data_IF_681826343143
#
_entry.id   IF_681826343143
#
_cell.length_a   1.000
_cell.length_b   1.000
_cell.length_c   1.000
_cell.angle_alpha   90.00
_cell.angle_beta   90.00
_cell.angle_gamma   90.00
#
_symmetry.space_group_name_H-M   'P 1'
#
loop_
_entity.id
_entity.type
_entity.pdbx_description
1 polymer ?
2 non-polymer ?
3 water ?
#
# COMPACT_ATOMS: atom_id res chain seq x y z
N UNK A 11 -27.50 17.29 10.99
CA UNK A 11 -26.42 16.34 10.70
C UNK A 11 -25.14 16.63 11.49
N UNK A 12 -25.15 17.69 12.28
CA UNK A 12 -23.97 18.13 13.02
C UNK A 12 -23.75 17.33 14.29
N UNK A 13 -22.67 16.54 14.31
CA UNK A 13 -22.48 15.56 15.37
C UNK A 13 -21.11 15.68 16.08
N UNK A 14 -21.12 16.24 17.29
CA UNK A 14 -19.88 16.42 18.04
C UNK A 14 -19.96 15.91 19.47
N UNK A 15 -18.83 15.48 20.01
CA UNK A 15 -18.76 14.91 21.36
C UNK A 15 -17.73 15.63 22.24
N UNK A 16 -16.94 16.51 21.63
CA UNK A 16 -15.88 17.22 22.34
C UNK A 16 -16.40 18.44 23.08
N UNK A 17 -16.30 18.41 24.40
CA UNK A 17 -16.61 19.55 25.25
C UNK A 17 -15.75 19.52 26.51
N UNK A 18 -15.73 20.62 27.25
CA UNK A 18 -14.96 20.71 28.50
C UNK A 18 -15.88 20.11 29.56
N UNK A 19 -15.67 18.84 29.89
CA UNK A 19 -16.36 18.20 31.00
C UNK A 19 -15.32 17.92 32.11
N UNK A 20 -14.03 18.00 31.77
CA UNK A 20 -12.98 17.54 32.69
C UNK A 20 -12.61 18.58 33.73
N UNK A 21 -12.33 18.12 34.93
CA UNK A 21 -11.83 18.99 35.98
C UNK A 21 -10.83 18.24 36.87
N UNK A 22 -9.87 18.98 37.43
CA UNK A 22 -8.89 18.37 38.31
C UNK A 22 -9.02 19.00 39.70
N UNK A 23 -9.21 18.14 40.69
CA UNK A 23 -9.47 18.60 42.06
C UNK A 23 -8.18 18.91 42.82
N UNK A 24 -7.27 17.95 42.86
CA UNK A 24 -6.02 18.11 43.57
C UNK A 24 -4.98 18.75 42.70
N UNK A 25 -3.75 18.79 43.19
CA UNK A 25 -2.65 19.30 42.37
C UNK A 25 -2.03 18.14 41.60
N UNK A 26 -1.13 18.46 40.69
CA UNK A 26 -0.49 17.45 39.86
C UNK A 26 0.80 16.96 40.48
N UNK A 27 1.19 15.73 40.17
CA UNK A 27 2.51 15.24 40.54
C UNK A 27 3.45 15.37 39.34
N UNK A 28 4.60 16.01 39.55
CA UNK A 28 5.55 16.26 38.47
C UNK A 28 6.47 15.08 38.27
N UNK A 29 6.61 14.66 37.01
CA UNK A 29 7.50 13.59 36.65
C UNK A 29 8.50 14.10 35.63
N UNK A 30 9.61 13.38 35.48
CA UNK A 30 10.63 13.74 34.51
C UNK A 30 11.06 12.50 33.73
N UNK A 31 10.99 12.61 32.41
CA UNK A 31 11.39 11.51 31.53
C UNK A 31 12.83 11.09 31.77
N UNK A 32 13.11 9.81 31.54
CA UNK A 32 14.47 9.29 31.71
C UNK A 32 15.32 9.59 30.46
N UNK A 33 16.57 9.15 30.49
CA UNK A 33 17.53 9.42 29.41
C UNK A 33 17.00 8.94 28.06
N UNK A 34 16.34 7.79 28.05
CA UNK A 34 15.70 7.27 26.85
C UNK A 34 14.59 8.20 26.40
N UNK A 35 13.58 8.35 27.25
CA UNK A 35 12.42 9.18 26.96
C UNK A 35 12.83 10.58 26.49
N UNK A 36 13.96 11.07 26.98
CA UNK A 36 14.42 12.40 26.56
C UNK A 36 14.90 12.38 25.11
N UNK A 37 15.67 11.35 24.73
CA UNK A 37 16.15 11.20 23.36
C UNK A 37 14.98 10.98 22.41
N UNK A 38 14.07 10.09 22.79
CA UNK A 38 12.90 9.78 21.99
C UNK A 38 12.13 11.04 21.66
N UNK A 39 11.77 11.79 22.69
CA UNK A 39 10.95 13.00 22.54
C UNK A 39 11.60 14.00 21.60
N UNK A 40 12.91 14.21 21.76
CA UNK A 40 13.62 15.16 20.94
C UNK A 40 13.68 14.70 19.48
N UNK A 41 14.08 13.45 19.25
CA UNK A 41 14.25 12.95 17.88
C UNK A 41 12.93 12.89 17.12
N UNK A 42 11.88 12.39 17.77
CA UNK A 42 10.58 12.26 17.13
C UNK A 42 9.97 13.62 16.83
N UNK A 43 10.26 14.61 17.68
CA UNK A 43 9.66 15.94 17.55
C UNK A 43 10.21 16.79 16.39
N UNK A 44 11.42 16.50 15.93
CA UNK A 44 12.00 17.34 14.88
C UNK A 44 12.91 16.61 13.88
N UNK A 45 13.33 15.40 14.23
CA UNK A 45 14.30 14.68 13.41
C UNK A 45 13.70 13.49 12.67
N UNK A 46 12.50 13.09 13.07
CA UNK A 46 11.92 11.84 12.58
C UNK A 46 11.04 11.95 11.35
N UNK A 47 10.02 12.81 11.41
CA UNK A 47 9.11 12.99 10.28
C UNK A 47 9.55 14.22 9.50
N UNK A 48 9.50 14.12 8.17
CA UNK A 48 9.94 15.22 7.32
C UNK A 48 8.90 16.33 7.28
N UNK A 49 7.64 15.96 7.13
CA UNK A 49 6.55 16.94 7.14
C UNK A 49 5.82 16.89 8.48
N UNK A 50 5.51 18.06 9.02
CA UNK A 50 4.96 18.16 10.36
C UNK A 50 3.49 17.73 10.42
N UNK A 51 2.79 17.79 9.30
CA UNK A 51 1.36 17.54 9.26
C UNK A 51 0.98 16.12 9.64
N UNK A 52 1.93 15.18 9.53
CA UNK A 52 1.62 13.78 9.76
C UNK A 52 1.31 13.46 11.21
N UNK A 53 1.38 14.45 12.10
CA UNK A 53 1.02 14.21 13.48
C UNK A 53 -0.46 13.85 13.52
N UNK A 54 -1.24 14.51 12.67
CA UNK A 54 -2.67 14.23 12.56
C UNK A 54 -2.91 12.78 12.17
N UNK A 55 -2.10 12.31 11.23
CA UNK A 55 -2.16 10.93 10.76
C UNK A 55 -1.86 9.93 11.87
N UNK A 56 -0.77 10.19 12.61
CA UNK A 56 -0.36 9.33 13.71
C UNK A 56 -1.39 9.29 14.83
N UNK A 57 -1.92 10.44 15.22
CA UNK A 57 -2.90 10.46 16.29
C UNK A 57 -4.19 9.77 15.84
N UNK A 58 -4.63 10.03 14.60
CA UNK A 58 -5.79 9.32 14.07
C UNK A 58 -5.56 7.83 14.08
N UNK A 59 -4.36 7.41 13.68
CA UNK A 59 -4.01 6.00 13.69
C UNK A 59 -4.03 5.42 15.10
N UNK A 60 -3.53 6.18 16.06
CA UNK A 60 -3.60 5.77 17.46
C UNK A 60 -5.04 5.62 17.94
N UNK A 61 -5.88 6.57 17.55
CA UNK A 61 -7.28 6.58 17.98
C UNK A 61 -8.02 5.37 17.40
N UNK A 62 -7.63 4.99 16.19
CA UNK A 62 -8.22 3.84 15.51
C UNK A 62 -7.87 2.53 16.21
N UNK A 63 -6.59 2.40 16.58
CA UNK A 63 -6.12 1.22 17.30
C UNK A 63 -6.81 1.04 18.65
N UNK A 64 -7.05 2.16 19.34
CA UNK A 64 -7.67 2.08 20.67
C UNK A 64 -9.15 1.72 20.53
N UNK A 65 -9.76 2.20 19.46
CA UNK A 65 -11.15 1.85 19.14
C UNK A 65 -11.27 0.36 18.83
N UNK A 66 -10.30 -0.16 18.09
CA UNK A 66 -10.30 -1.55 17.69
C UNK A 66 -10.16 -2.46 18.90
N UNK A 67 -9.25 -2.10 19.80
CA UNK A 67 -8.95 -2.92 20.96
C UNK A 67 -10.17 -3.03 21.87
N UNK A 68 -10.92 -1.94 21.98
CA UNK A 68 -12.12 -1.95 22.82
C UNK A 68 -13.21 -2.78 22.15
N UNK A 69 -13.39 -2.59 20.84
CA UNK A 69 -14.42 -3.31 20.13
C UNK A 69 -14.20 -4.82 20.19
N UNK A 70 -12.95 -5.23 19.92
CA UNK A 70 -12.61 -6.64 20.00
C UNK A 70 -12.87 -7.20 21.39
N UNK A 71 -12.59 -6.42 22.41
CA UNK A 71 -12.79 -6.86 23.79
C UNK A 71 -14.28 -7.05 24.12
N UNK A 72 -15.08 -6.04 23.79
CA UNK A 72 -16.52 -6.13 24.02
C UNK A 72 -17.16 -7.25 23.20
N UNK A 73 -16.69 -7.44 21.97
CA UNK A 73 -17.23 -8.49 21.11
C UNK A 73 -16.79 -9.87 21.60
N UNK A 74 -15.56 -9.96 22.13
CA UNK A 74 -15.06 -11.21 22.67
C UNK A 74 -15.80 -11.57 23.95
N UNK A 75 -16.06 -10.58 24.79
CA UNK A 75 -16.79 -10.79 26.03
C UNK A 75 -18.28 -10.95 25.78
N UNK A 76 -18.72 -10.58 24.58
CA UNK A 76 -20.12 -10.67 24.21
C UNK A 76 -20.93 -9.46 24.67
N UNK A 77 -20.24 -8.40 25.07
CA UNK A 77 -20.90 -7.17 25.52
C UNK A 77 -21.41 -6.32 24.37
N UNK A 78 -22.39 -5.46 24.65
CA UNK A 78 -22.93 -4.55 23.65
C UNK A 78 -21.91 -3.49 23.26
N UNK A 79 -22.15 -2.82 22.14
CA UNK A 79 -21.20 -1.88 21.56
C UNK A 79 -21.67 -0.44 21.70
N UNK A 80 -20.79 0.42 22.23
CA UNK A 80 -21.06 1.86 22.39
C UNK A 80 -20.73 2.62 21.12
N UNK A 81 -20.87 3.95 21.14
CA UNK A 81 -20.42 4.78 20.03
C UNK A 81 -18.92 4.62 19.86
N UNK A 82 -18.49 4.25 18.65
CA UNK A 82 -17.07 4.07 18.39
C UNK A 82 -16.64 5.01 17.30
N UNK A 83 -16.07 6.14 17.71
CA UNK A 83 -15.84 7.26 16.82
C UNK A 83 -14.54 7.99 17.10
N UNK A 84 -14.09 8.75 16.12
CA UNK A 84 -12.93 9.61 16.24
C UNK A 84 -13.35 11.04 15.92
N UNK A 85 -13.02 11.96 16.81
CA UNK A 85 -13.42 13.35 16.59
C UNK A 85 -12.23 14.30 16.61
N UNK A 86 -12.27 15.25 15.69
CA UNK A 86 -11.29 16.31 15.66
C UNK A 86 -11.99 17.64 15.74
N UNK A 87 -11.43 18.54 16.52
CA UNK A 87 -11.94 19.89 16.61
C UNK A 87 -10.80 20.88 16.46
N UNK A 88 -10.99 21.88 15.60
CA UNK A 88 -10.03 22.96 15.46
C UNK A 88 -10.56 24.20 16.17
N UNK A 89 -9.66 24.91 16.84
CA UNK A 89 -10.01 26.19 17.45
C UNK A 89 -8.89 27.13 17.06
N UNK A 90 -9.17 28.01 16.10
CA UNK A 90 -8.18 28.98 15.64
C UNK A 90 -8.20 30.13 16.63
N UNK A 91 -9.37 30.34 17.24
CA UNK A 91 -9.53 31.34 18.29
C UNK A 91 -8.56 31.11 19.45
N UNK A 92 -8.42 29.85 19.85
CA UNK A 92 -7.50 29.48 20.93
C UNK A 92 -6.21 28.86 20.42
N UNK A 93 -6.07 28.81 19.09
CA UNK A 93 -4.91 28.20 18.46
C UNK A 93 -4.71 26.74 18.82
N UNK A 94 -5.81 25.99 18.95
CA UNK A 94 -5.71 24.58 19.34
C UNK A 94 -6.28 23.61 18.30
N UNK A 95 -5.77 22.39 18.36
CA UNK A 95 -6.39 21.29 17.66
C UNK A 95 -6.50 20.12 18.63
N UNK A 96 -7.65 19.46 18.59
CA UNK A 96 -8.02 18.42 19.53
C UNK A 96 -8.46 17.17 18.79
N UNK A 97 -8.10 16.01 19.30
CA UNK A 97 -8.58 14.75 18.76
C UNK A 97 -9.03 13.89 19.91
N UNK A 98 -10.25 13.40 19.85
CA UNK A 98 -10.75 12.49 20.85
C UNK A 98 -11.26 11.19 20.23
N UNK A 99 -10.93 10.07 20.85
CA UNK A 99 -11.55 8.82 20.48
C UNK A 99 -12.34 8.27 21.67
N UNK A 100 -13.28 7.37 21.41
CA UNK A 100 -14.03 6.73 22.48
C UNK A 100 -13.55 5.30 22.69
N UNK A 101 -12.28 5.07 22.34
CA UNK A 101 -11.72 3.73 22.40
C UNK A 101 -11.38 3.19 23.78
N UNK A 102 -10.58 2.14 23.81
CA UNK A 102 -10.08 1.63 25.07
C UNK A 102 -9.08 2.69 25.52
N UNK A 103 -9.21 3.13 26.75
CA UNK A 103 -8.42 4.25 27.21
C UNK A 103 -7.06 3.84 27.77
N UNK A 104 -6.55 4.66 28.67
CA UNK A 104 -5.25 4.40 29.27
C UNK A 104 -5.34 4.39 30.80
N UNK A 105 -4.63 3.47 31.42
CA UNK A 105 -4.52 3.43 32.87
C UNK A 105 -3.50 4.48 33.33
N UNK A 106 -3.45 4.72 34.64
CA UNK A 106 -2.50 5.67 35.20
C UNK A 106 -1.08 5.24 34.88
N UNK A 107 -0.79 3.95 35.08
CA UNK A 107 0.53 3.43 34.82
C UNK A 107 0.95 3.65 33.36
N UNK A 108 0.03 3.42 32.42
CA UNK A 108 0.36 3.61 31.01
C UNK A 108 0.70 5.08 30.72
N UNK A 109 -0.08 5.99 31.30
CA UNK A 109 0.18 7.41 31.14
C UNK A 109 1.54 7.80 31.74
N UNK A 110 1.97 7.03 32.72
CA UNK A 110 3.26 7.30 33.38
C UNK A 110 4.46 6.66 32.70
N UNK A 111 4.39 5.35 32.48
CA UNK A 111 5.53 4.57 32.02
C UNK A 111 5.74 4.70 30.51
N UNK A 112 4.65 4.61 29.75
CA UNK A 112 4.74 4.65 28.29
C UNK A 112 5.45 5.89 27.76
N UNK A 141 3.25 -1.11 22.98
CA UNK A 141 3.83 -0.46 21.80
C UNK A 141 2.73 0.05 20.87
N UNK A 142 2.01 1.07 21.32
CA UNK A 142 0.93 1.66 20.53
C UNK A 142 1.70 2.40 19.47
N UNK A 143 2.79 3.00 19.90
CA UNK A 143 3.74 3.63 19.02
C UNK A 143 4.17 4.95 19.61
N UNK A 144 5.29 5.46 19.12
CA UNK A 144 5.72 6.79 19.49
C UNK A 144 4.63 7.73 18.99
N UNK A 145 4.09 7.38 17.83
CA UNK A 145 3.29 8.31 17.04
C UNK A 145 2.66 9.43 17.86
N UNK A 146 2.35 9.16 19.12
CA UNK A 146 1.76 10.19 19.96
C UNK A 146 2.69 11.38 20.17
N UNK A 147 3.98 11.11 20.30
CA UNK A 147 4.92 12.19 20.59
C UNK A 147 5.18 13.08 19.37
N UNK A 148 4.71 12.65 18.20
CA UNK A 148 4.85 13.46 16.98
C UNK A 148 4.10 14.78 17.14
N UNK A 149 3.23 14.85 18.15
CA UNK A 149 2.51 16.07 18.47
C UNK A 149 3.43 17.22 18.85
N UNK A 150 4.55 16.89 19.48
CA UNK A 150 5.51 17.91 19.93
C UNK A 150 6.34 18.38 18.76
N UNK A 151 5.93 17.96 17.57
CA UNK A 151 6.50 18.47 16.34
C UNK A 151 5.84 19.80 16.03
N UNK A 152 4.60 19.97 16.48
CA UNK A 152 3.85 21.19 16.20
C UNK A 152 3.28 21.88 17.44
N UNK A 153 3.48 21.28 18.60
CA UNK A 153 2.94 21.85 19.83
C UNK A 153 4.02 22.32 20.79
N UNK A 154 3.73 23.38 21.54
CA UNK A 154 4.61 23.79 22.63
C UNK A 154 3.99 23.38 23.98
N UNK A 155 2.89 22.62 23.90
CA UNK A 155 2.21 22.12 25.09
C UNK A 155 1.11 21.14 24.69
N UNK A 156 1.08 19.99 25.36
CA UNK A 156 0.05 19.01 25.09
C UNK A 156 -0.70 18.65 26.37
N UNK A 157 -2.03 18.66 26.27
CA UNK A 157 -2.89 18.41 27.40
C UNK A 157 -3.76 17.19 27.10
N UNK A 158 -3.68 16.19 27.97
CA UNK A 158 -4.32 14.91 27.70
C UNK A 158 -5.26 14.47 28.80
N UNK A 159 -6.40 13.91 28.40
CA UNK A 159 -7.35 13.30 29.32
C UNK A 159 -7.69 11.89 28.84
N UNK A 160 -7.51 10.91 29.72
CA UNK A 160 -7.80 9.53 29.35
C UNK A 160 -8.42 8.75 30.51
N UNK A 161 -9.29 7.81 30.16
CA UNK A 161 -9.95 6.96 31.14
C UNK A 161 -10.10 5.56 30.57
N UNK A 162 -9.61 4.56 31.29
CA UNK A 162 -9.66 3.18 30.81
C UNK A 162 -11.10 2.69 30.70
N UNK A 163 -11.35 1.76 29.77
CA UNK A 163 -12.70 1.27 29.53
C UNK A 163 -13.14 0.27 30.63
N UNK A 164 -12.18 -0.32 31.32
CA UNK A 164 -12.50 -1.29 32.37
C UNK A 164 -13.32 -0.63 33.47
N UNK A 165 -14.41 -1.28 33.88
CA UNK A 165 -15.32 -0.82 34.94
C UNK A 165 -14.58 -0.26 36.15
N UNK A 166 -15.11 0.82 36.72
CA UNK A 166 -14.53 1.42 37.90
C UNK A 166 -13.21 2.13 37.67
N UNK A 167 -12.86 2.38 36.41
CA UNK A 167 -11.61 3.07 36.10
C UNK A 167 -11.68 4.56 36.41
N UNK A 168 -10.55 5.16 36.76
CA UNK A 168 -10.52 6.59 37.04
C UNK A 168 -9.95 7.34 35.84
N UNK A 169 -10.26 8.62 35.77
CA UNK A 169 -9.76 9.47 34.71
C UNK A 169 -8.51 10.21 35.14
N UNK A 170 -7.65 10.51 34.18
CA UNK A 170 -6.42 11.21 34.50
C UNK A 170 -6.08 12.27 33.48
N UNK A 171 -5.43 13.31 33.97
CA UNK A 171 -4.89 14.36 33.12
C UNK A 171 -3.37 14.24 33.03
N UNK A 172 -2.86 14.48 31.83
CA UNK A 172 -1.44 14.41 31.52
C UNK A 172 -1.08 15.72 30.81
N UNK A 173 -0.15 16.47 31.37
CA UNK A 173 0.25 17.75 30.79
C UNK A 173 1.73 17.72 30.44
N UNK A 174 2.11 18.46 29.40
CA UNK A 174 3.53 18.57 29.07
C UNK A 174 3.83 19.64 28.03
N UNK A 175 4.94 20.35 28.24
CA UNK A 175 5.43 21.31 27.27
C UNK A 175 6.56 20.71 26.42
N UNK A 176 6.86 19.43 26.66
CA UNK A 176 7.83 18.71 25.86
C UNK A 176 9.27 18.94 26.30
N UNK A 177 9.45 19.50 27.49
CA UNK A 177 10.77 19.80 28.01
C UNK A 177 11.31 18.66 28.88
N UNK A 178 10.71 17.49 28.74
CA UNK A 178 11.13 16.33 29.53
C UNK A 178 10.41 16.23 30.86
N UNK A 179 9.64 17.27 31.21
CA UNK A 179 8.82 17.24 32.42
C UNK A 179 7.34 17.13 32.05
N UNK A 180 6.63 16.23 32.72
CA UNK A 180 5.19 16.12 32.54
C UNK A 180 4.48 16.02 33.89
N UNK A 181 3.21 16.36 33.89
CA UNK A 181 2.43 16.34 35.12
C UNK A 181 1.31 15.30 35.02
N UNK A 182 0.94 14.72 36.16
CA UNK A 182 -0.15 13.76 36.20
C UNK A 182 -1.11 14.05 37.34
N UNK A 183 -2.40 13.96 37.07
CA UNK A 183 -3.40 14.22 38.09
C UNK A 183 -4.70 13.52 37.74
N UNK A 184 -5.29 12.87 38.75
CA UNK A 184 -6.62 12.32 38.61
C UNK A 184 -7.58 13.43 38.20
N UNK A 185 -8.44 13.12 37.24
CA UNK A 185 -9.37 14.10 36.69
C UNK A 185 -10.78 13.55 36.72
N UNK A 186 -11.76 14.43 36.93
CA UNK A 186 -13.15 14.00 36.82
C UNK A 186 -13.76 14.55 35.54
N UNK A 187 -14.89 13.99 35.12
CA UNK A 187 -15.54 14.39 33.89
C UNK A 187 -14.76 13.90 32.68
N UNK A 188 -13.97 12.84 32.88
CA UNK A 188 -13.24 12.26 31.76
C UNK A 188 -14.01 11.10 31.15
N UNK A 189 -14.35 11.22 29.88
CA UNK A 189 -15.04 10.17 29.17
C UNK A 189 -14.11 9.02 28.84
N UNK A 190 -14.64 7.80 28.87
CA UNK A 190 -13.88 6.60 28.50
C UNK A 190 -13.23 6.79 27.14
N UNK A 191 -11.95 6.45 27.06
CA UNK A 191 -11.18 6.71 25.86
C UNK A 191 -10.17 7.81 26.12
N UNK A 192 -9.76 8.49 25.07
CA UNK A 192 -8.64 9.42 25.17
C UNK A 192 -8.89 10.72 24.42
N UNK A 193 -8.58 11.83 25.08
CA UNK A 193 -8.73 13.16 24.49
C UNK A 193 -7.41 13.90 24.52
N UNK A 194 -6.92 14.31 23.36
CA UNK A 194 -5.65 15.02 23.26
C UNK A 194 -5.87 16.44 22.76
N UNK A 195 -5.47 17.42 23.58
CA UNK A 195 -5.61 18.82 23.21
C UNK A 195 -4.25 19.43 22.94
N UNK A 196 -3.99 19.76 21.67
CA UNK A 196 -2.74 20.34 21.26
C UNK A 196 -2.80 21.86 21.25
N UNK A 197 -1.90 22.49 21.99
CA UNK A 197 -1.73 23.93 21.96
C UNK A 197 -0.59 24.26 20.99
N UNK A 198 -0.99 24.63 19.77
CA UNK A 198 -0.06 24.77 18.65
C UNK A 198 0.97 25.89 18.81
N UNK A 199 2.17 25.63 18.31
CA UNK A 199 3.21 26.64 18.22
C UNK A 199 2.74 27.88 17.45
N UNK A 200 3.50 28.97 17.57
CA UNK A 200 3.13 30.24 16.97
C UNK A 200 3.05 30.15 15.44
N UNK A 201 3.94 29.37 14.84
CA UNK A 201 3.98 29.25 13.38
C UNK A 201 3.39 27.91 12.90
N UNK A 202 2.64 27.26 13.77
CA UNK A 202 1.91 26.05 13.38
C UNK A 202 0.41 26.25 13.47
N UNK A 203 0.00 27.50 13.60
CA UNK A 203 -1.42 27.83 13.75
C UNK A 203 -2.31 27.30 12.62
N UNK A 204 -1.67 26.95 11.50
CA UNK A 204 -2.39 26.45 10.33
C UNK A 204 -3.23 25.22 10.67
N UNK A 205 -2.78 24.45 11.65
CA UNK A 205 -3.49 23.24 12.05
C UNK A 205 -4.60 23.54 13.05
N UNK A 206 -4.98 24.81 13.15
CA UNK A 206 -6.15 25.22 13.91
C UNK A 206 -7.25 25.72 12.98
N UNK A 207 -6.95 25.75 11.69
CA UNK A 207 -7.97 26.09 10.69
C UNK A 207 -8.54 24.82 10.10
N UNK A 208 -9.88 24.73 10.09
CA UNK A 208 -10.56 23.54 9.59
C UNK A 208 -10.13 23.17 8.18
N UNK A 209 -10.01 24.16 7.30
CA UNK A 209 -9.71 23.92 5.90
C UNK A 209 -8.40 23.14 5.72
N UNK A 210 -7.38 23.54 6.48
CA UNK A 210 -6.07 22.90 6.39
C UNK A 210 -6.11 21.47 6.92
N UNK A 211 -6.81 21.28 8.03
CA UNK A 211 -6.87 19.99 8.71
C UNK A 211 -7.69 19.00 7.90
N UNK A 212 -8.76 19.48 7.27
CA UNK A 212 -9.59 18.64 6.41
C UNK A 212 -8.76 18.01 5.29
N UNK A 213 -7.96 18.84 4.62
CA UNK A 213 -7.08 18.36 3.57
C UNK A 213 -6.12 17.30 4.09
N UNK A 214 -5.55 17.53 5.27
CA UNK A 214 -4.59 16.58 5.82
C UNK A 214 -5.27 15.24 6.09
N UNK A 215 -6.48 15.27 6.62
CA UNK A 215 -7.25 14.06 6.88
C UNK A 215 -7.57 13.28 5.60
N UNK A 216 -8.05 13.97 4.59
CA UNK A 216 -8.47 13.31 3.36
C UNK A 216 -7.26 12.73 2.63
N UNK A 217 -6.11 13.36 2.84
CA UNK A 217 -4.86 12.90 2.22
C UNK A 217 -4.36 11.59 2.81
N UNK A 218 -4.33 11.51 4.14
CA UNK A 218 -3.64 10.42 4.83
C UNK A 218 -4.54 9.37 5.48
N UNK A 219 -5.78 9.74 5.77
CA UNK A 219 -6.61 8.95 6.66
C UNK A 219 -8.01 8.73 6.14
N UNK A 220 -8.13 8.65 4.82
CA UNK A 220 -9.42 8.56 4.15
C UNK A 220 -10.04 7.17 4.22
N UNK A 221 -9.24 6.21 4.70
CA UNK A 221 -9.68 4.83 4.76
C UNK A 221 -9.74 4.34 6.21
N UNK A 222 -9.74 5.27 7.16
CA UNK A 222 -9.78 4.91 8.57
C UNK A 222 -11.00 4.02 8.89
N UNK A 223 -10.77 3.00 9.71
CA UNK A 223 -11.74 1.94 9.95
C UNK A 223 -12.93 2.34 10.84
N UNK A 224 -12.84 3.51 11.47
CA UNK A 224 -13.92 4.01 12.33
C UNK A 224 -14.38 5.40 11.89
N UNK A 225 -15.67 5.71 12.13
CA UNK A 225 -16.23 7.02 11.80
C UNK A 225 -15.39 8.17 12.33
N UNK A 226 -15.04 9.08 11.44
CA UNK A 226 -14.20 10.21 11.78
C UNK A 226 -14.92 11.51 11.47
N UNK A 227 -15.00 12.39 12.47
CA UNK A 227 -15.67 13.68 12.34
C UNK A 227 -14.70 14.83 12.57
N UNK A 228 -14.91 15.93 11.85
CA UNK A 228 -14.11 17.14 12.03
C UNK A 228 -15.04 18.32 12.29
N UNK A 229 -14.97 18.86 13.50
CA UNK A 229 -15.90 19.91 13.92
C UNK A 229 -17.34 19.48 13.68
N UNK A 230 -17.63 18.21 13.98
CA UNK A 230 -18.97 17.69 13.84
C UNK A 230 -19.32 17.11 12.48
N UNK A 231 -18.47 17.34 11.49
CA UNK A 231 -18.73 16.88 10.13
C UNK A 231 -18.05 15.55 9.82
N UNK A 232 -18.84 14.58 9.37
CA UNK A 232 -18.32 13.29 8.94
C UNK A 232 -17.33 13.48 7.78
N UNK A 233 -16.18 12.82 7.84
CA UNK A 233 -15.12 13.05 6.84
C UNK A 233 -14.65 11.86 5.99
N UNK A 234 -14.84 10.64 6.50
CA UNK A 234 -14.28 9.44 5.84
C UNK A 234 -15.40 8.54 5.33
N UNK A 235 -15.41 8.26 4.03
CA UNK A 235 -16.45 7.36 3.50
C UNK A 235 -15.87 6.11 2.84
N UNK A 236 -14.58 6.13 2.52
CA UNK A 236 -14.00 5.03 1.73
C UNK A 236 -13.52 3.88 2.59
N UNK A 237 -13.73 2.66 2.10
CA UNK A 237 -13.41 1.44 2.81
C UNK A 237 -12.11 0.81 2.31
N UNK A 238 -11.27 0.33 3.23
CA UNK A 238 -9.97 -0.24 2.88
C UNK A 238 -10.39 -1.66 2.54
N UNK A 239 -10.45 -1.97 1.24
CA UNK A 239 -11.04 -3.23 0.78
C UNK A 239 -9.84 -4.17 0.61
N UNK A 240 -8.64 -3.62 0.62
CA UNK A 240 -7.46 -4.45 0.46
C UNK A 240 -7.19 -5.27 1.75
N UNK A 241 -7.80 -4.84 2.85
CA UNK A 241 -7.65 -5.55 4.14
C UNK A 241 -8.62 -6.72 4.26
N UNK A 242 -9.65 -6.73 3.41
CA UNK A 242 -10.65 -7.78 3.44
C UNK A 242 -10.12 -9.13 2.99
N UNK A 243 -10.86 -10.17 3.36
CA UNK A 243 -10.70 -11.49 2.76
C UNK A 243 -11.03 -11.36 1.27
N UNK A 244 -10.07 -11.69 0.39
CA UNK A 244 -10.22 -11.50 -1.05
C UNK A 244 -11.49 -12.11 -1.61
N UNK A 245 -11.99 -13.15 -0.97
CA UNK A 245 -13.16 -13.86 -1.46
C UNK A 245 -14.44 -13.23 -0.93
N UNK A 246 -14.31 -12.12 -0.22
CA UNK A 246 -15.47 -11.36 0.24
C UNK A 246 -15.69 -10.11 -0.58
N UNK A 247 -14.63 -9.61 -1.21
CA UNK A 247 -14.75 -8.43 -2.05
C UNK A 247 -15.46 -8.81 -3.33
N UNK A 248 -16.44 -8.01 -3.74
CA UNK A 248 -17.06 -8.28 -5.03
C UNK A 248 -16.72 -7.21 -6.07
N UNK A 249 -17.17 -7.47 -7.30
CA UNK A 249 -16.70 -6.72 -8.46
C UNK A 249 -16.86 -5.21 -8.35
N UNK A 250 -18.05 -4.78 -7.91
CA UNK A 250 -18.38 -3.37 -7.86
C UNK A 250 -17.48 -2.60 -6.87
N UNK A 251 -17.00 -3.29 -5.84
CA UNK A 251 -16.08 -2.69 -4.90
C UNK A 251 -14.71 -2.51 -5.57
N UNK A 252 -14.23 -3.56 -6.24
CA UNK A 252 -12.99 -3.47 -7.02
C UNK A 252 -13.06 -2.41 -8.11
N UNK A 253 -14.25 -2.20 -8.68
CA UNK A 253 -14.38 -1.19 -9.72
C UNK A 253 -14.30 0.22 -9.12
N UNK A 254 -15.01 0.42 -8.02
CA UNK A 254 -15.00 1.69 -7.29
C UNK A 254 -13.59 2.05 -6.84
N UNK A 255 -12.90 1.10 -6.23
CA UNK A 255 -11.58 1.38 -5.71
C UNK A 255 -10.55 1.57 -6.84
N UNK A 256 -10.65 0.77 -7.89
CA UNK A 256 -9.79 0.95 -9.05
C UNK A 256 -9.92 2.36 -9.60
N UNK A 257 -11.15 2.86 -9.66
CA UNK A 257 -11.38 4.17 -10.23
C UNK A 257 -10.84 5.25 -9.32
N UNK A 258 -10.94 5.03 -8.00
CA UNK A 258 -10.31 5.93 -7.04
C UNK A 258 -8.78 5.96 -7.21
N UNK A 259 -8.10 4.86 -6.93
CA UNK A 259 -6.63 4.83 -6.94
C UNK A 259 -6.03 5.22 -8.27
N UNK A 260 -6.65 4.76 -9.36
CA UNK A 260 -6.14 5.05 -10.70
C UNK A 260 -6.73 6.34 -11.27
N UNK A 261 -7.65 6.97 -10.55
CA UNK A 261 -8.33 8.15 -11.06
C UNK A 261 -8.81 7.90 -12.48
N UNK A 262 -9.58 6.84 -12.65
CA UNK A 262 -9.95 6.37 -13.98
C UNK A 262 -11.45 6.16 -14.09
N UNK A 263 -11.95 6.11 -15.32
CA UNK A 263 -13.38 5.97 -15.55
C UNK A 263 -13.73 4.63 -16.20
N UNK A 264 -12.70 3.90 -16.64
CA UNK A 264 -12.90 2.59 -17.22
C UNK A 264 -12.96 1.54 -16.12
N UNK A 265 -12.80 0.28 -16.49
CA UNK A 265 -12.81 -0.81 -15.50
C UNK A 265 -11.49 -1.54 -15.49
N UNK A 266 -11.17 -2.21 -14.37
CA UNK A 266 -9.93 -3.01 -14.39
C UNK A 266 -10.08 -4.24 -15.31
N UNK A 267 -9.06 -4.47 -16.13
CA UNK A 267 -9.00 -5.66 -16.98
C UNK A 267 -8.62 -6.87 -16.14
N UNK A 268 -7.68 -6.65 -15.24
CA UNK A 268 -7.20 -7.70 -14.36
C UNK A 268 -7.23 -7.23 -12.92
N UNK A 269 -7.48 -8.16 -12.01
CA UNK A 269 -7.50 -7.87 -10.59
C UNK A 269 -6.74 -8.95 -9.84
N UNK A 270 -5.73 -8.54 -9.10
CA UNK A 270 -5.00 -9.46 -8.22
C UNK A 270 -5.07 -8.96 -6.79
N UNK A 271 -5.69 -9.74 -5.92
CA UNK A 271 -5.77 -9.41 -4.50
C UNK A 271 -4.78 -10.28 -3.73
N UNK A 272 -3.67 -9.68 -3.32
CA UNK A 272 -2.56 -10.46 -2.77
C UNK A 272 -2.35 -10.18 -1.28
N UNK A 273 -2.44 -11.23 -0.47
CA UNK A 273 -2.23 -11.12 0.97
C UNK A 273 -1.18 -12.13 1.42
N UNK A 274 -0.25 -11.68 2.25
CA UNK A 274 0.80 -12.59 2.71
C UNK A 274 1.42 -12.13 4.03
N UNK A 275 1.93 -13.08 4.80
CA UNK A 275 2.58 -12.79 6.07
C UNK A 275 4.01 -13.33 6.10
N UNK A 276 4.24 -14.43 5.40
CA UNK A 276 5.53 -15.13 5.47
C UNK A 276 6.69 -14.26 4.98
N UNK A 277 6.72 -13.94 3.67
CA UNK A 277 7.80 -13.11 3.15
C UNK A 277 7.91 -11.83 3.96
N UNK A 278 6.84 -11.05 3.92
CA UNK A 278 6.67 -9.90 4.77
C UNK A 278 5.18 -9.75 5.02
N UNK A 279 4.77 -8.71 5.72
CA UNK A 279 3.36 -8.41 5.84
C UNK A 279 2.90 -7.62 4.60
N UNK A 280 1.93 -8.17 3.88
CA UNK A 280 1.48 -7.56 2.63
C UNK A 280 -0.04 -7.62 2.48
N UNK A 281 -0.67 -6.44 2.33
CA UNK A 281 -2.07 -6.34 1.93
C UNK A 281 -2.17 -5.45 0.70
N UNK A 282 -2.55 -6.03 -0.44
CA UNK A 282 -2.45 -5.28 -1.68
C UNK A 282 -3.44 -5.70 -2.77
N UNK A 283 -3.82 -4.75 -3.60
CA UNK A 283 -4.60 -5.03 -4.80
C UNK A 283 -3.96 -4.37 -6.01
N UNK A 284 -3.87 -5.13 -7.08
CA UNK A 284 -3.27 -4.67 -8.32
C UNK A 284 -4.26 -4.75 -9.46
N UNK A 285 -4.30 -3.69 -10.27
CA UNK A 285 -5.21 -3.60 -11.40
C UNK A 285 -4.45 -3.35 -12.70
N UNK A 286 -4.94 -3.94 -13.77
CA UNK A 286 -4.51 -3.57 -15.12
C UNK A 286 -5.70 -2.89 -15.80
N UNK A 287 -5.54 -1.61 -16.18
CA UNK A 287 -6.64 -0.88 -16.82
C UNK A 287 -7.19 -1.60 -18.05
N UNK A 288 -8.49 -1.48 -18.27
CA UNK A 288 -9.13 -1.99 -19.49
C UNK A 288 -8.56 -1.24 -20.67
N UNK A 289 -8.36 0.06 -20.46
CA UNK A 289 -7.80 0.96 -21.46
C UNK A 289 -6.33 0.64 -21.74
N UNK A 290 -5.86 1.00 -22.91
CA UNK A 290 -4.46 0.81 -23.27
C UNK A 290 -3.60 1.98 -22.78
N UNK A 291 -2.29 1.77 -22.69
CA UNK A 291 -1.35 2.82 -22.32
C UNK A 291 -0.85 3.60 -23.54
N UNK A 303 0.25 6.00 -10.20
CA UNK A 303 0.98 4.81 -9.80
C UNK A 303 0.42 4.19 -8.51
N UNK A 304 1.06 3.12 -8.06
CA UNK A 304 0.62 2.36 -6.91
C UNK A 304 0.81 3.12 -5.60
N UNK A 305 -0.17 3.07 -4.73
CA UNK A 305 -0.09 3.77 -3.45
C UNK A 305 0.49 2.88 -2.39
N UNK A 306 1.29 3.46 -1.51
CA UNK A 306 1.88 2.74 -0.41
C UNK A 306 1.18 3.09 0.88
N UNK A 307 0.55 2.09 1.51
CA UNK A 307 -0.13 2.29 2.77
C UNK A 307 0.50 1.43 3.86
N UNK A 308 0.18 1.74 5.10
CA UNK A 308 0.55 0.91 6.23
C UNK A 308 -0.53 0.99 7.30
N UNK A 309 -1.20 -0.13 7.53
CA UNK A 309 -2.30 -0.18 8.48
C UNK A 309 -3.36 0.86 8.13
N UNK A 310 -3.75 0.85 6.85
CA UNK A 310 -4.84 1.68 6.33
C UNK A 310 -4.52 3.17 6.32
N UNK A 311 -3.27 3.52 6.63
CA UNK A 311 -2.85 4.92 6.58
C UNK A 311 -1.83 5.13 5.46
N UNK A 312 -1.95 6.27 4.77
CA UNK A 312 -1.13 6.55 3.59
C UNK A 312 0.29 6.99 3.91
N UNK A 313 1.25 6.40 3.21
CA UNK A 313 2.65 6.77 3.37
C UNK A 313 3.12 7.61 2.19
N UNK A 314 2.82 7.14 0.98
CA UNK A 314 3.22 7.86 -0.22
C UNK A 314 2.27 7.54 -1.37
N UNK A 315 1.66 8.57 -1.95
CA UNK A 315 0.66 8.36 -3.00
C UNK A 315 1.31 7.79 -4.26
N UNK A 316 2.60 8.03 -4.43
CA UNK A 316 3.32 7.57 -5.61
C UNK A 316 4.48 6.66 -5.21
N UNK A 317 4.17 5.43 -4.83
CA UNK A 317 5.19 4.46 -4.46
C UNK A 317 5.87 3.89 -5.70
N UNK A 318 6.64 4.74 -6.38
CA UNK A 318 7.30 4.37 -7.63
C UNK A 318 8.31 3.24 -7.47
N UNK A 319 8.87 3.10 -6.27
CA UNK A 319 9.91 2.09 -6.05
C UNK A 319 9.37 0.77 -5.51
N UNK A 320 8.05 0.69 -5.33
CA UNK A 320 7.43 -0.51 -4.79
C UNK A 320 7.42 -1.67 -5.79
N UNK A 321 7.28 -1.33 -7.07
CA UNK A 321 7.33 -2.32 -8.15
C UNK A 321 8.45 -2.03 -9.11
N UNK A 322 8.96 -3.06 -9.81
CA UNK A 322 9.94 -2.83 -10.87
C UNK A 322 9.42 -1.85 -11.92
N UNK A 323 10.32 -1.05 -12.47
CA UNK A 323 9.97 -0.01 -13.43
C UNK A 323 9.05 -0.49 -14.56
N UNK A 324 9.23 -1.74 -15.00
CA UNK A 324 8.46 -2.25 -16.14
C UNK A 324 7.01 -2.57 -15.74
N UNK A 325 6.73 -2.60 -14.45
CA UNK A 325 5.37 -2.87 -13.98
C UNK A 325 4.65 -1.59 -13.61
N UNK A 326 5.17 -0.46 -14.07
CA UNK A 326 4.57 0.84 -13.77
C UNK A 326 3.19 1.03 -14.39
N UNK A 327 2.73 0.07 -15.18
CA UNK A 327 1.41 0.14 -15.79
C UNK A 327 0.36 -0.39 -14.82
N UNK A 328 0.84 -1.10 -13.80
CA UNK A 328 0.00 -1.59 -12.73
C UNK A 328 -0.53 -0.45 -11.87
N UNK A 329 -1.81 -0.53 -11.49
CA UNK A 329 -2.43 0.46 -10.61
C UNK A 329 -2.90 -0.23 -9.35
N UNK A 330 -3.03 0.51 -8.25
CA UNK A 330 -3.55 -0.09 -7.03
C UNK A 330 -2.83 0.33 -5.76
N UNK A 331 -2.86 -0.55 -4.77
CA UNK A 331 -2.38 -0.23 -3.43
C UNK A 331 -1.52 -1.34 -2.84
N UNK A 332 -0.50 -0.94 -2.07
CA UNK A 332 0.26 -1.89 -1.27
C UNK A 332 0.26 -1.43 0.19
N UNK A 333 -0.21 -2.30 1.07
CA UNK A 333 -0.27 -2.01 2.49
C UNK A 333 0.63 -2.99 3.24
N UNK A 334 1.59 -2.46 3.98
CA UNK A 334 2.50 -3.31 4.73
C UNK A 334 2.95 -2.66 6.04
N UNK A 335 2.95 -3.44 7.11
CA UNK A 335 3.37 -2.95 8.42
C UNK A 335 4.88 -2.76 8.50
N UNK A 336 5.59 -3.15 7.44
CA UNK A 336 7.05 -3.14 7.47
C UNK A 336 7.76 -1.85 7.06
N UNK A 337 6.99 -0.80 6.81
CA UNK A 337 7.57 0.47 6.35
C UNK A 337 7.53 1.69 7.26
N UNK A 338 8.69 2.35 7.44
CA UNK A 338 8.82 3.51 8.33
C UNK A 338 7.94 4.69 7.90
N UNK A 345 9.59 10.11 1.60
CA UNK A 345 10.89 10.71 1.28
C UNK A 345 11.39 10.28 -0.10
N UNK A 346 12.39 11.00 -0.61
CA UNK A 346 12.96 10.71 -1.93
C UNK A 346 13.62 9.33 -1.96
N UNK A 347 14.37 9.03 -0.90
CA UNK A 347 15.00 7.72 -0.78
C UNK A 347 14.11 6.74 -0.02
N UNK A 348 13.35 5.96 -0.79
CA UNK A 348 12.45 4.96 -0.22
C UNK A 348 13.14 3.61 -0.07
N UNK A 349 14.09 3.35 -0.97
CA UNK A 349 14.75 2.05 -1.06
C UNK A 349 15.51 1.61 0.18
N UNK A 350 15.24 0.40 0.64
CA UNK A 350 15.87 -0.19 1.82
C UNK A 350 15.62 -1.69 1.82
N UNK A 351 14.57 -2.11 2.51
CA UNK A 351 14.07 -3.48 2.40
C UNK A 351 12.83 -3.46 1.53
N UNK A 352 12.52 -2.25 1.04
CA UNK A 352 11.52 -2.04 0.01
C UNK A 352 11.81 -2.92 -1.20
N UNK A 353 13.09 -3.11 -1.47
CA UNK A 353 13.52 -3.93 -2.57
C UNK A 353 13.05 -5.38 -2.41
N UNK A 354 13.18 -5.88 -1.19
CA UNK A 354 12.72 -7.23 -0.88
C UNK A 354 11.24 -7.37 -1.19
N UNK A 355 10.47 -6.33 -0.89
CA UNK A 355 9.05 -6.29 -1.19
C UNK A 355 8.81 -6.17 -2.70
N UNK A 356 9.68 -5.40 -3.35
CA UNK A 356 9.62 -5.21 -4.79
C UNK A 356 9.79 -6.55 -5.51
N UNK A 357 10.76 -7.32 -5.05
CA UNK A 357 11.03 -8.64 -5.63
C UNK A 357 9.90 -9.61 -5.34
N UNK A 358 9.33 -9.52 -4.15
CA UNK A 358 8.19 -10.37 -3.80
C UNK A 358 7.02 -10.10 -4.74
N UNK A 359 6.77 -8.82 -5.00
CA UNK A 359 5.63 -8.41 -5.81
C UNK A 359 5.85 -8.72 -7.29
N UNK A 360 7.07 -8.54 -7.77
CA UNK A 360 7.38 -8.87 -9.15
C UNK A 360 7.13 -10.34 -9.44
N UNK A 361 7.55 -11.21 -8.52
CA UNK A 361 7.38 -12.64 -8.71
C UNK A 361 5.90 -13.04 -8.64
N UNK A 362 5.17 -12.42 -7.71
CA UNK A 362 3.74 -12.72 -7.54
C UNK A 362 2.97 -12.26 -8.79
N UNK A 363 3.31 -11.08 -9.32
CA UNK A 363 2.65 -10.57 -10.51
C UNK A 363 2.97 -11.38 -11.78
N UNK A 364 4.22 -11.82 -11.93
CA UNK A 364 4.56 -12.67 -13.06
C UNK A 364 3.76 -13.95 -13.02
N UNK A 365 3.68 -14.56 -11.84
CA UNK A 365 2.93 -15.80 -11.70
C UNK A 365 1.45 -15.56 -11.94
N UNK A 366 0.94 -14.42 -11.48
CA UNK A 366 -0.43 -14.03 -11.73
C UNK A 366 -0.74 -14.00 -13.23
N UNK A 367 0.07 -13.28 -14.00
CA UNK A 367 -0.17 -13.14 -15.44
C UNK A 367 0.03 -14.46 -16.17
N UNK A 368 0.95 -15.27 -15.68
CA UNK A 368 1.14 -16.61 -16.24
C UNK A 368 -0.12 -17.45 -16.02
N UNK A 369 -0.62 -17.47 -14.79
CA UNK A 369 -1.85 -18.20 -14.48
C UNK A 369 -3.01 -17.68 -15.30
N UNK A 370 -3.04 -16.38 -15.53
CA UNK A 370 -4.04 -15.76 -16.37
C UNK A 370 -3.99 -16.35 -17.77
N UNK A 371 -2.77 -16.54 -18.28
CA UNK A 371 -2.55 -17.12 -19.60
C UNK A 371 -3.12 -18.52 -19.71
N UNK A 372 -3.00 -19.28 -18.62
CA UNK A 372 -3.43 -20.67 -18.60
C UNK A 372 -4.94 -20.78 -18.70
N UNK A 373 -5.64 -19.98 -17.89
CA UNK A 373 -7.09 -20.03 -17.83
C UNK A 373 -7.73 -19.31 -19.01
N UNK A 374 -7.13 -18.19 -19.41
CA UNK A 374 -7.65 -17.42 -20.52
C UNK A 374 -6.52 -16.95 -21.43
N UNK A 375 -6.56 -17.38 -22.68
CA UNK A 375 -5.50 -17.09 -23.61
C UNK A 375 -5.86 -15.94 -24.56
N UNK A 376 -7.14 -15.84 -24.89
CA UNK A 376 -7.58 -14.81 -25.82
C UNK A 376 -7.54 -13.45 -25.15
N UNK A 377 -7.95 -13.40 -23.90
CA UNK A 377 -7.88 -12.16 -23.13
C UNK A 377 -6.43 -11.78 -22.89
N UNK A 378 -5.61 -12.76 -22.52
CA UNK A 378 -4.20 -12.50 -22.27
C UNK A 378 -3.45 -12.08 -23.52
N UNK A 379 -3.84 -12.64 -24.66
CA UNK A 379 -3.24 -12.28 -25.93
C UNK A 379 -3.48 -10.80 -26.23
N UNK A 380 -4.67 -10.33 -25.86
CA UNK A 380 -5.00 -8.91 -25.97
C UNK A 380 -4.15 -8.09 -25.00
N UNK A 381 -3.99 -8.63 -23.79
CA UNK A 381 -3.13 -8.01 -22.80
C UNK A 381 -1.69 -7.93 -23.27
N UNK A 382 -1.17 -9.04 -23.79
CA UNK A 382 0.21 -9.03 -24.29
C UNK A 382 0.37 -8.03 -25.42
N UNK A 383 -0.61 -7.99 -26.31
CA UNK A 383 -0.63 -7.02 -27.39
C UNK A 383 -0.54 -5.58 -26.86
N UNK A 384 -1.34 -5.29 -25.83
CA UNK A 384 -1.43 -3.95 -25.29
C UNK A 384 -0.27 -3.55 -24.36
N UNK A 385 0.33 -4.54 -23.70
CA UNK A 385 1.33 -4.24 -22.68
C UNK A 385 2.67 -4.95 -22.90
N UNK A 386 2.79 -5.68 -24.00
CA UNK A 386 4.02 -6.39 -24.33
C UNK A 386 5.24 -5.49 -24.20
N UNK A 387 5.12 -4.28 -24.74
CA UNK A 387 6.14 -3.24 -24.64
C UNK A 387 6.86 -3.20 -23.29
N UNK A 388 6.07 -3.23 -22.22
CA UNK A 388 6.61 -3.15 -20.86
C UNK A 388 7.41 -4.39 -20.50
N UNK A 389 6.92 -5.54 -20.94
CA UNK A 389 7.62 -6.79 -20.69
C UNK A 389 8.95 -6.82 -21.41
N UNK A 390 8.94 -6.37 -22.67
CA UNK A 390 10.18 -6.33 -23.46
C UNK A 390 11.19 -5.35 -22.84
N UNK A 391 10.70 -4.19 -22.41
CA UNK A 391 11.54 -3.20 -21.75
C UNK A 391 12.16 -3.79 -20.50
N UNK A 392 11.33 -4.47 -19.72
CA UNK A 392 11.78 -5.12 -18.50
C UNK A 392 12.82 -6.20 -18.76
N UNK A 393 12.66 -6.95 -19.84
CA UNK A 393 13.61 -8.00 -20.16
C UNK A 393 14.97 -7.45 -20.56
N UNK A 394 14.97 -6.43 -21.41
CA UNK A 394 16.22 -5.84 -21.88
C UNK A 394 16.89 -5.05 -20.75
N UNK A 395 16.08 -4.57 -19.82
CA UNK A 395 16.55 -3.78 -18.69
C UNK A 395 17.19 -4.63 -17.60
N UNK A 396 16.67 -5.85 -17.41
CA UNK A 396 17.07 -6.69 -16.28
C UNK A 396 18.57 -7.01 -16.30
N UNK A 397 19.16 -7.04 -15.10
CA UNK A 397 20.60 -7.31 -14.99
C UNK A 397 20.95 -8.79 -14.88
N UNK A 398 20.19 -9.50 -14.06
CA UNK A 398 20.39 -10.93 -13.85
C UNK A 398 19.66 -11.65 -14.96
N UNK A 399 20.26 -12.74 -15.44
CA UNK A 399 19.65 -13.58 -16.45
C UNK A 399 18.35 -14.20 -15.99
N UNK A 400 18.31 -14.65 -14.75
CA UNK A 400 17.16 -15.37 -14.23
C UNK A 400 15.92 -14.49 -14.22
N UNK A 401 16.13 -13.20 -13.98
CA UNK A 401 15.04 -12.23 -14.01
C UNK A 401 14.56 -12.04 -15.45
N UNK A 402 15.50 -12.01 -16.39
CA UNK A 402 15.17 -11.88 -17.80
C UNK A 402 14.22 -12.99 -18.24
N UNK A 403 14.49 -14.21 -17.80
CA UNK A 403 13.72 -15.37 -18.24
C UNK A 403 12.36 -15.45 -17.55
N UNK A 404 12.26 -14.93 -16.34
CA UNK A 404 10.98 -14.85 -15.63
C UNK A 404 9.99 -13.96 -16.36
N UNK A 405 10.42 -12.74 -16.66
CA UNK A 405 9.61 -11.80 -17.43
C UNK A 405 9.32 -12.35 -18.82
N UNK A 406 10.30 -13.06 -19.38
CA UNK A 406 10.17 -13.62 -20.72
C UNK A 406 9.12 -14.71 -20.75
N UNK A 407 8.77 -15.25 -19.59
CA UNK A 407 7.73 -16.25 -19.49
C UNK A 407 6.35 -15.67 -19.87
N UNK A 408 6.28 -14.35 -19.99
CA UNK A 408 5.03 -13.68 -20.31
C UNK A 408 4.87 -13.43 -21.80
N UNK A 409 5.97 -13.47 -22.53
CA UNK A 409 5.96 -13.26 -23.99
C UNK A 409 5.16 -14.32 -24.73
N UNK A 410 4.46 -13.92 -25.77
CA UNK A 410 3.73 -14.85 -26.61
C UNK A 410 4.08 -14.65 -28.08
N UNK A 411 4.33 -15.75 -28.79
CA UNK A 411 4.65 -15.67 -30.21
C UNK A 411 3.88 -16.72 -31.00
N UNK A 412 3.70 -16.47 -32.31
CA UNK A 412 3.13 -17.49 -33.18
C UNK A 412 4.15 -18.59 -33.44
N UNK A 413 3.67 -19.81 -33.59
CA UNK A 413 4.53 -20.95 -33.85
C UNK A 413 4.18 -21.60 -35.18
N UNK A 414 5.17 -22.25 -35.79
CA UNK A 414 4.97 -22.96 -37.05
C UNK A 414 4.05 -24.16 -36.86
N UNK A 415 4.04 -24.70 -35.65
CA UNK A 415 3.21 -25.86 -35.34
C UNK A 415 1.88 -25.44 -34.70
N UNK A 416 1.38 -24.29 -35.12
CA UNK A 416 0.08 -23.80 -34.68
C UNK A 416 -0.60 -22.98 -35.76
N UNK A 417 -1.93 -22.99 -35.77
CA UNK A 417 -2.71 -22.21 -36.74
C UNK A 417 -2.41 -20.71 -36.61
N UNK A 418 -2.17 -20.05 -37.75
CA UNK A 418 -1.78 -18.65 -37.76
C UNK A 418 -2.78 -17.79 -36.99
N UNK A 419 -2.31 -17.18 -35.92
CA UNK A 419 -3.15 -16.34 -35.08
C UNK A 419 -2.96 -16.66 -33.61
N UNK A 420 -2.91 -17.96 -33.29
CA UNK A 420 -2.78 -18.39 -31.91
C UNK A 420 -1.33 -18.37 -31.45
N UNK A 421 -1.13 -17.93 -30.21
CA UNK A 421 0.20 -17.67 -29.68
C UNK A 421 0.70 -18.77 -28.77
N UNK A 422 2.01 -18.76 -28.51
CA UNK A 422 2.61 -19.71 -27.58
C UNK A 422 3.68 -19.00 -26.76
N UNK A 423 4.04 -19.61 -25.65
CA UNK A 423 5.10 -19.11 -24.79
C UNK A 423 6.37 -19.91 -25.01
N UNK A 424 7.49 -19.36 -24.58
CA UNK A 424 8.78 -20.04 -24.67
C UNK A 424 8.72 -21.43 -24.00
N UNK A 425 8.17 -21.48 -22.78
CA UNK A 425 7.98 -22.74 -22.08
C UNK A 425 7.14 -23.75 -22.87
N UNK A 426 5.99 -23.30 -23.38
CA UNK A 426 5.08 -24.19 -24.11
C UNK A 426 5.74 -24.78 -25.36
N UNK A 427 6.48 -23.97 -26.09
CA UNK A 427 7.26 -24.43 -27.23
C UNK A 427 8.21 -25.54 -26.83
N UNK A 428 8.95 -25.29 -25.75
CA UNK A 428 10.08 -26.11 -25.35
C UNK A 428 9.66 -27.53 -24.95
N UNK A 429 8.52 -27.63 -24.29
CA UNK A 429 8.06 -28.91 -23.75
C UNK A 429 7.91 -29.98 -24.82
N UNK A 430 7.35 -29.59 -25.97
CA UNK A 430 7.10 -30.54 -27.05
C UNK A 430 8.41 -30.97 -27.71
N UNK A 431 9.39 -30.08 -27.69
CA UNK A 431 10.72 -30.31 -28.25
C UNK A 431 11.26 -31.69 -27.90
N UNK A 432 11.58 -32.47 -28.92
CA UNK A 432 12.03 -33.85 -28.74
C UNK A 432 13.35 -34.11 -29.45
N UNK A 433 14.29 -34.72 -28.74
CA UNK A 433 15.60 -35.02 -29.31
C UNK A 433 16.23 -33.70 -29.74
N UNK A 434 15.94 -32.65 -28.99
CA UNK A 434 16.47 -31.33 -29.28
C UNK A 434 17.30 -30.84 -28.11
N UNK A 435 18.51 -30.37 -28.40
CA UNK A 435 19.41 -29.91 -27.36
C UNK A 435 19.92 -28.50 -27.61
N UNK A 436 19.77 -27.64 -26.60
CA UNK A 436 20.30 -26.29 -26.63
C UNK A 436 19.83 -25.46 -27.82
N UNK A 437 18.57 -25.62 -28.22
CA UNK A 437 18.04 -24.76 -29.27
C UNK A 437 16.57 -24.38 -29.16
N UNK A 438 16.31 -23.08 -29.32
CA UNK A 438 14.98 -22.57 -29.66
C UNK A 438 15.05 -21.77 -30.96
N UNK A 439 14.30 -22.22 -31.96
CA UNK A 439 14.38 -21.64 -33.30
C UNK A 439 13.25 -20.64 -33.57
N UNK A 440 13.63 -19.46 -34.06
CA UNK A 440 12.66 -18.42 -34.41
C UNK A 440 12.98 -17.78 -35.75
N UNK A 441 11.98 -17.17 -36.36
CA UNK A 441 12.15 -16.46 -37.61
C UNK A 441 11.35 -15.17 -37.57
N UNK A 442 11.98 -14.07 -37.96
CA UNK A 442 11.27 -12.81 -37.99
C UNK A 442 10.97 -12.40 -39.43
N UNK A 443 9.69 -12.16 -39.71
CA UNK A 443 9.25 -11.77 -41.03
C UNK A 443 8.13 -10.74 -40.92
N UNK A 444 7.79 -10.09 -42.05
CA UNK A 444 6.72 -9.09 -42.09
C UNK A 444 5.36 -9.67 -41.72
N UNK A 445 5.13 -10.93 -42.07
CA UNK A 445 3.89 -11.61 -41.69
C UNK A 445 4.00 -13.14 -41.76
N UNK A 446 2.99 -13.80 -41.21
CA UNK A 446 2.91 -15.26 -41.22
C UNK A 446 3.09 -15.83 -42.63
N UNK A 447 2.49 -15.17 -43.61
CA UNK A 447 2.59 -15.59 -44.99
C UNK A 447 4.04 -15.70 -45.42
N UNK A 448 4.80 -14.63 -45.21
CA UNK A 448 6.20 -14.59 -45.62
C UNK A 448 7.07 -15.51 -44.76
N UNK A 449 6.70 -15.67 -43.50
CA UNK A 449 7.44 -16.54 -42.60
C UNK A 449 7.39 -17.99 -43.09
N UNK A 450 6.19 -18.46 -43.40
CA UNK A 450 6.01 -19.84 -43.87
C UNK A 450 6.71 -20.05 -45.21
N UNK A 451 6.54 -19.10 -46.13
CA UNK A 451 7.12 -19.23 -47.46
C UNK A 451 8.60 -18.88 -47.48
N UNK A 452 9.18 -18.63 -46.32
CA UNK A 452 10.61 -18.38 -46.23
C UNK A 452 11.39 -19.65 -46.44
N UNK A 453 12.34 -19.63 -47.38
CA UNK A 453 13.22 -20.78 -47.60
C UNK A 453 13.95 -21.16 -46.33
N UNK A 454 14.31 -20.15 -45.53
CA UNK A 454 14.96 -20.39 -44.25
C UNK A 454 14.09 -21.27 -43.37
N UNK A 455 12.81 -20.93 -43.28
CA UNK A 455 11.89 -21.75 -42.51
C UNK A 455 11.50 -23.02 -43.25
N UNK A 456 11.26 -22.89 -44.56
CA UNK A 456 10.81 -24.00 -45.38
C UNK A 456 11.76 -25.18 -45.23
N UNK A 457 13.02 -24.88 -44.93
CA UNK A 457 14.00 -25.89 -44.56
C UNK A 457 13.66 -26.69 -43.31
N UNK A 458 12.94 -26.05 -42.39
CA UNK A 458 12.48 -26.69 -41.16
C UNK A 458 11.15 -27.39 -41.38
N UNK A 459 10.66 -27.35 -42.62
CA UNK A 459 9.34 -27.88 -42.96
C UNK A 459 9.27 -29.39 -42.70
N UNK A 460 10.10 -30.16 -43.38
CA UNK A 460 10.18 -31.60 -43.16
C UNK A 460 11.39 -31.94 -42.28
N UNK A 461 11.99 -30.93 -41.68
CA UNK A 461 13.15 -31.13 -40.82
C UNK A 461 12.73 -31.34 -39.37
N UNK A 462 13.63 -31.03 -38.45
CA UNK A 462 13.50 -31.45 -37.06
C UNK A 462 12.46 -30.67 -36.25
N UNK A 463 12.56 -29.35 -36.26
CA UNK A 463 11.89 -28.55 -35.25
C UNK A 463 10.86 -27.54 -35.75
N UNK A 464 9.97 -27.15 -34.84
CA UNK A 464 9.04 -26.06 -35.09
C UNK A 464 9.78 -24.74 -34.92
N UNK A 465 9.21 -23.67 -35.47
CA UNK A 465 9.86 -22.38 -35.47
C UNK A 465 8.91 -21.27 -35.02
N UNK A 466 9.38 -20.44 -34.09
CA UNK A 466 8.60 -19.28 -33.64
C UNK A 466 8.62 -18.18 -34.69
N UNK A 467 7.55 -17.41 -34.75
CA UNK A 467 7.44 -16.34 -35.73
C UNK A 467 7.27 -14.97 -35.06
N UNK A 468 8.22 -14.07 -35.30
CA UNK A 468 8.11 -12.69 -34.87
C UNK A 468 7.83 -11.83 -36.10
N UNK A 469 6.97 -10.83 -35.94
CA UNK A 469 6.59 -9.97 -37.06
C UNK A 469 7.01 -8.53 -36.82
N UNK A 470 7.58 -8.29 -35.66
CA UNK A 470 8.05 -6.95 -35.29
C UNK A 470 9.50 -7.00 -34.90
N UNK A 471 10.26 -5.98 -35.30
CA UNK A 471 11.67 -5.92 -34.99
C UNK A 471 11.94 -5.85 -33.49
N UNK A 472 11.06 -5.23 -32.72
CA UNK A 472 11.29 -5.15 -31.29
C UNK A 472 11.14 -6.49 -30.60
N UNK A 473 10.49 -7.46 -31.25
CA UNK A 473 10.38 -8.80 -30.67
C UNK A 473 11.65 -9.61 -30.93
N UNK A 474 12.26 -9.37 -32.08
CA UNK A 474 13.47 -10.09 -32.44
C UNK A 474 14.64 -9.64 -31.57
N UNK A 475 14.75 -8.32 -31.40
CA UNK A 475 15.79 -7.76 -30.55
C UNK A 475 15.65 -8.26 -29.10
N UNK A 476 14.42 -8.43 -28.65
CA UNK A 476 14.18 -8.93 -27.31
C UNK A 476 14.71 -10.36 -27.17
N UNK A 477 14.48 -11.18 -28.19
CA UNK A 477 15.01 -12.55 -28.18
C UNK A 477 16.53 -12.58 -28.28
N UNK A 478 17.10 -11.72 -29.12
CA UNK A 478 18.54 -11.63 -29.26
C UNK A 478 19.20 -11.26 -27.92
N UNK A 479 18.61 -10.29 -27.25
CA UNK A 479 19.12 -9.85 -25.96
C UNK A 479 18.99 -10.95 -24.91
N UNK A 480 17.86 -11.64 -24.92
CA UNK A 480 17.61 -12.65 -23.92
C UNK A 480 18.69 -13.71 -24.06
N UNK A 481 19.10 -13.98 -25.29
CA UNK A 481 19.97 -15.13 -25.53
C UNK A 481 19.24 -16.40 -25.10
N UNK A 482 19.90 -17.23 -24.30
CA UNK A 482 19.34 -18.50 -23.85
C UNK A 482 18.14 -18.39 -22.92
N UNK A 483 17.19 -19.31 -23.08
CA UNK A 483 16.06 -19.48 -22.18
C UNK A 483 16.05 -20.92 -21.68
N UNK A 484 15.93 -21.10 -20.37
CA UNK A 484 15.96 -22.44 -19.79
C UNK A 484 17.19 -23.18 -20.29
N UNK A 485 16.99 -24.39 -20.79
CA UNK A 485 18.09 -25.21 -21.28
C UNK A 485 18.53 -24.83 -22.70
N UNK A 486 17.81 -23.90 -23.32
CA UNK A 486 17.99 -23.67 -24.74
C UNK A 486 18.45 -22.25 -25.08
N UNK A 487 19.23 -22.15 -26.16
CA UNK A 487 19.66 -20.87 -26.69
C UNK A 487 18.74 -20.42 -27.82
N UNK A 488 18.43 -19.13 -27.85
CA UNK A 488 17.56 -18.57 -28.88
C UNK A 488 18.33 -18.30 -30.17
N UNK A 489 17.86 -18.88 -31.28
CA UNK A 489 18.62 -18.83 -32.51
C UNK A 489 17.78 -18.51 -33.75
N UNK A 490 18.29 -17.60 -34.57
CA UNK A 490 17.60 -17.20 -35.79
C UNK A 490 17.88 -18.20 -36.91
N UNK A 491 16.83 -18.51 -37.68
CA UNK A 491 16.93 -19.45 -38.77
C UNK A 491 17.90 -18.90 -39.80
N UNK A 492 17.79 -17.61 -40.07
CA UNK A 492 18.65 -16.94 -41.04
C UNK A 492 19.96 -16.50 -40.40
N UNK A 493 20.63 -17.44 -39.73
CA UNK A 493 21.90 -17.16 -39.07
C UNK A 493 21.68 -16.75 -37.61
X LIG B 1 -0.46 6.95 23.02
X LIG B 1 1.79 8.08 25.86
X LIG B 1 -0.15 9.48 25.81
X LIG B 1 -4.68 4.55 23.78
X LIG B 1 -5.42 5.42 23.05
X LIG B 1 -4.85 6.48 22.43
X LIG B 1 -3.55 6.74 22.53
X LIG B 1 -2.71 5.92 23.26
X LIG B 1 -3.25 4.79 23.91
X LIG B 1 -1.37 5.93 23.53
X LIG B 1 -1.03 4.91 24.27
X LIG B 1 -2.10 4.16 24.56
X LIG B 1 0.10 7.71 24.19
X LIG B 1 1.31 7.36 24.77
X LIG B 1 1.04 9.15 26.38
X LIG B 1 -0.63 8.76 24.70
X LIG B 1 1.29 10.03 27.45
X LIG B 1 0.36 11.07 27.33
X LIG B 1 -0.68 10.60 26.52
X LIG B 1 -5.37 3.18 24.58
X LIG B 1 -5.63 7.38 21.66
X LIG B 1 2.37 5.89 24.10
#
# INVERSE_FOLDING_TARGET
STQTAEDKEEPLHSIISSTESVQGSTSKHEFQAETKKLLDIVARSLYSEKEVFIRELISNASDALEKLRHKLVSDGQALPEMEIHLQTNAEKGTITIQDTGIGMTQEELVSNLGTIARSGSKAFLDALQNQAEASSKIIGQFGVGFYSAFMVADRVEVYSRSAAPGSLGYQWLSDGSGVFEIAEASGVRTGTKIIIHLKSDCKEFSSEARVRDVVTKYSNFVSFPLYLNGRRMNTLQAIWMMDPKDVREWQHEEFYRYVAQAHDKPRYTLHYKTDAPLNIRSIFYVPDMKPSMFDVSRELGSSVALYSRKVLIQTKATDILPKWLRFIRGVVDSEDIPLNLSRELLQESALIRKLRDVLQQRLIKFFIDQSKKDAEKYAKFFEDYGLFMREGIVTATEQEVKEDIAKLLRYESSALPSGQLTSLSEYASRMRAGTRNIYYLCAPNRHLAEHSPYYEAMKKKDTEVLFCFEQFDELTLLHLREFDKKKLISVETDIVVDHYKE
8MF C10 C13 C15 C01 N02 C03 N04 C05 C06 N07 N08 C09 C11 C12 C14 C16 O17 C18 O19 CL1 N21 BR1
#
